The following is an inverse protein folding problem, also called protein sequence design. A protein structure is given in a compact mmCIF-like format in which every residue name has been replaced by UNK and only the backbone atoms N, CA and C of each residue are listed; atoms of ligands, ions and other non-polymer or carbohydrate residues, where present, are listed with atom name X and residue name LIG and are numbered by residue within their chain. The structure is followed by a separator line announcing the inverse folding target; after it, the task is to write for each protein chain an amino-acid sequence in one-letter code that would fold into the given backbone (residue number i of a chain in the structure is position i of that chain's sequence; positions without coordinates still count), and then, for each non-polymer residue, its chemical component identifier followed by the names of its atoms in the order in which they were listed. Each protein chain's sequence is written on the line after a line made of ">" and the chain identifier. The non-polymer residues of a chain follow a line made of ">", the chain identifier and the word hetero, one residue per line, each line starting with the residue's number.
data_IF_367765320269
#
_entry.id   IF_367765320269
#
_cell.length_a   1.000
_cell.length_b   1.000
_cell.length_c   1.000
_cell.angle_alpha   90.00
_cell.angle_beta   90.00
_cell.angle_gamma   90.00
#
_symmetry.space_group_name_H-M   'P 1'
#
loop_
_entity.id
_entity.type
_entity.pdbx_description
1 polymer ?
#
# COMPACT_ATOMS: atom_id res chain seq x y z
N UNK A 1 -7.64 -16.72 11.29
CA UNK A 1 -7.64 -17.14 10.24
C UNK A 1 -6.51 -15.71 9.90
N UNK A 2 -5.38 -15.76 9.23
CA UNK A 2 -4.74 -14.79 8.06
C UNK A 2 -4.96 -14.71 6.89
N UNK A 3 -5.05 -13.67 6.45
CA UNK A 3 -5.48 -13.13 4.97
C UNK A 3 -4.28 -12.55 4.67
N UNK A 4 -3.83 -13.01 3.30
CA UNK A 4 -2.60 -11.88 2.47
C UNK A 4 -3.50 -11.41 1.81
N UNK A 5 -2.63 -9.78 1.77
CA UNK A 5 -3.21 -8.75 1.14
C UNK A 5 -2.37 -8.55 0.09
N UNK A 6 -2.87 -8.31 -1.06
CA UNK A 6 -1.66 -7.35 -2.05
C UNK A 6 -1.94 -6.01 -2.00
N UNK A 7 -0.56 -5.24 -2.50
CA UNK A 7 0.07 -4.41 -2.22
C UNK A 7 0.69 -4.25 -3.56
N UNK A 8 1.17 -2.92 -4.00
CA UNK A 8 2.22 -2.41 -4.90
C UNK A 8 3.26 -1.99 -3.61
N UNK A 9 4.09 -2.15 -4.69
CA UNK A 9 5.67 -1.09 -4.20
C UNK A 9 5.59 -0.22 -4.95
N UNK A 10 6.34 0.66 -4.48
CA UNK A 10 7.09 2.01 -5.26
C UNK A 10 8.34 2.43 -4.14
N UNK A 11 9.44 2.67 -4.82
CA UNK A 11 11.11 2.18 -4.30
C UNK A 11 11.54 3.96 -3.94
N UNK A 12 12.02 4.04 -3.16
CA UNK A 12 12.95 5.45 -3.28
C UNK A 12 14.13 4.67 -3.87
N UNK A 13 15.40 5.69 -3.68
CA UNK A 13 16.41 5.36 -4.70
C UNK A 13 17.61 4.45 -4.00
N UNK A 14 17.39 4.60 -2.63
CA UNK A 14 18.22 3.99 -1.57
C UNK A 14 17.19 3.50 -0.29
N UNK A 15 16.39 2.15 -0.56
CA UNK A 15 15.21 2.05 0.27
C UNK A 15 15.85 1.60 1.54
N UNK A 16 15.59 1.76 2.89
CA UNK A 16 15.90 1.94 4.24
C UNK A 16 14.94 1.03 5.11
N UNK A 17 13.79 1.50 4.94
CA UNK A 17 12.91 1.69 5.66
C UNK A 17 11.38 1.63 4.76
N UNK A 18 10.52 0.69 5.29
CA UNK A 18 8.84 0.68 4.20
C UNK A 18 7.96 1.36 5.19
N UNK A 19 6.79 2.32 4.77
CA UNK A 19 5.64 2.47 4.84
C UNK A 19 4.74 1.94 4.38
N UNK A 20 3.78 1.60 5.01
CA UNK A 20 2.13 0.72 4.30
C UNK A 20 1.58 2.57 4.19
N UNK A 21 0.65 2.87 3.07
CA UNK A 21 -0.36 3.75 2.68
C UNK A 21 -1.40 2.75 2.93
N UNK A 22 -2.75 3.80 3.23
CA UNK A 22 -4.04 2.71 3.48
C UNK A 22 -4.85 3.32 3.21
N UNK A 23 -6.12 3.10 2.32
CA UNK A 23 -6.82 3.80 1.28
C UNK A 23 -8.34 3.75 2.60
N UNK A 24 -8.98 4.41 2.33
CA UNK A 24 -10.45 4.94 3.04
C UNK A 24 -11.41 3.38 2.70
N UNK A 25 -12.65 4.05 2.97
CA UNK A 25 -13.58 2.88 2.75
C UNK A 25 -14.18 2.71 1.14
N UNK A 26 -13.80 3.46 0.52
CA UNK A 26 -14.51 3.51 -0.91
C UNK A 26 -12.89 3.46 -2.05
N UNK A 27 -11.64 3.00 -1.32
CA UNK A 27 -10.56 2.90 -2.26
C UNK A 27 -10.04 1.94 -2.29
N UNK A 28 -8.88 1.56 -3.17
CA UNK A 28 -7.65 0.45 -3.04
C UNK A 28 -6.32 1.53 -2.85
N UNK A 29 -4.95 0.66 -3.14
CA UNK A 29 -4.44 1.12 -2.52
C UNK A 29 -3.27 2.15 -3.56
N UNK A 30 -3.77 1.61 -5.21
CA UNK A 30 -3.47 2.87 -6.36
C UNK A 30 -3.93 4.14 -6.20
N UNK A 31 -5.03 4.62 -5.51
CA UNK A 31 -5.52 5.50 -5.85
C UNK A 31 -4.63 6.93 -4.59
N UNK A 32 -3.76 6.08 -3.89
CA UNK A 32 -3.16 6.70 -3.11
C UNK A 32 -0.99 6.93 -3.96
N UNK A 33 -1.28 6.48 -5.13
CA UNK A 33 0.23 6.31 -5.86
C UNK A 33 0.74 7.69 -6.19
N UNK A 34 0.13 8.94 -6.40
CA UNK A 34 0.97 10.16 -6.56
C UNK A 34 0.94 10.25 -5.23
N UNK A 35 0.52 10.23 -4.59
CA UNK A 35 1.30 10.89 -3.07
C UNK A 35 1.97 10.10 -2.58
N UNK A 36 1.96 8.46 -2.89
CA UNK A 36 3.48 7.58 -2.66
C UNK A 36 4.36 7.76 -3.49
N UNK A 37 4.49 8.61 -4.62
CA UNK A 37 5.26 8.69 -5.29
C UNK A 37 6.55 10.22 -5.13
N UNK A 38 5.71 10.90 -4.62
CA UNK A 38 5.83 12.11 -3.68
C UNK A 38 6.53 12.03 -2.56
N UNK A 39 6.03 10.95 -1.99
CA UNK A 39 6.81 11.18 -0.41
C UNK A 39 7.73 10.41 -0.49
N UNK A 40 8.52 9.25 -1.61
CA UNK A 40 9.92 7.98 -1.84
C UNK A 40 10.68 9.34 -2.64
N UNK A 41 9.88 10.17 -3.41
CA UNK A 41 10.42 11.35 -4.00
C UNK A 41 11.73 11.98 -3.49
N UNK A 42 11.04 12.56 -2.34
CA UNK A 42 11.38 13.64 -1.12
C UNK A 42 11.93 12.56 -0.08
N UNK A 43 11.87 11.21 0.14
CA UNK A 43 12.59 10.26 1.40
C UNK A 43 12.86 9.19 0.44
N UNK A 44 14.19 9.48 -0.08
CA UNK A 44 14.88 8.27 -0.92
C UNK A 44 14.89 7.08 -0.39
N UNK A 45 15.25 7.00 1.58
CA UNK A 45 15.35 6.26 2.46
C UNK A 45 14.01 5.23 2.13
N UNK A 46 13.07 5.35 1.65
CA UNK A 46 11.63 4.72 2.10
C UNK A 46 11.15 4.08 0.79
N UNK A 47 10.77 3.02 1.08
CA UNK A 47 9.57 2.12 0.06
C UNK A 47 8.40 2.64 0.41
N UNK A 48 7.47 2.82 -0.39
CA UNK A 48 6.13 2.89 -0.17
C UNK A 48 5.12 1.74 -0.31
N UNK A 49 4.79 0.73 0.35
CA UNK A 49 3.41 -0.25 0.27
C UNK A 49 1.85 0.25 -0.27
N UNK A 50 1.15 -0.10 -1.18
CA UNK A 50 0.17 0.62 -1.44
C UNK A 50 -0.71 -0.42 -1.41
N UNK A 51 -0.92 -0.83 -0.08
CA UNK A 51 -2.10 -1.57 0.19
C UNK A 51 -3.47 -1.86 -0.12
N UNK A 52 -4.04 -2.87 -0.83
CA UNK A 52 -5.57 -3.08 -0.49
C UNK A 52 -6.35 -3.80 0.19
N UNK A 53 -7.04 -2.84 1.26
CA UNK A 53 -7.47 -3.53 2.48
C UNK A 53 -8.47 -5.01 2.10
N UNK A 54 -8.61 -5.30 2.58
CA UNK A 54 -9.71 -6.58 2.75
C UNK A 54 -10.87 -6.58 1.67
N UNK A 55 -11.21 -6.63 0.96
CA UNK A 55 -12.81 -6.58 0.38
C UNK A 55 -12.32 -5.84 -0.59
N UNK A 56 -11.15 -5.26 -1.00
CA UNK A 56 -11.09 -3.92 -1.83
C UNK A 56 -9.89 -4.30 -3.15
N UNK A 57 -9.96 -3.86 -4.52
CA UNK A 57 -8.77 -3.95 -5.19
C UNK A 57 -8.70 -5.60 -5.50
N UNK A 58 -7.16 -5.82 -5.12
CA UNK A 58 -7.01 -7.29 -5.17
C UNK A 58 -6.66 -8.63 -3.88
N UNK A 59 -7.16 -7.28 -3.17
CA UNK A 59 -7.20 -8.60 -2.14
C UNK A 59 -8.86 -8.90 -1.38
N UNK A 60 -8.53 -10.37 -1.11
CA UNK A 60 -9.94 -11.19 -1.13
C UNK A 60 -10.69 -10.48 -0.03
N UNK A 61 -11.71 -10.77 0.34
CA UNK A 61 -12.97 -10.49 1.35
C UNK A 61 -12.25 -11.79 2.58
N UNK A 62 -12.54 -10.80 3.67
CA UNK A 62 -12.89 -11.44 4.86
C UNK A 62 -14.15 -12.32 4.82
N UNK A 63 -13.71 -13.54 5.26
CA UNK A 63 -14.78 -14.70 5.79
C UNK A 63 -14.95 -13.55 7.41
N UNK A 64 -16.52 -13.74 7.70
CA UNK A 64 -16.71 -13.66 9.11
C UNK A 64 -16.57 -15.44 9.78
N UNK A 65 -16.06 -14.69 11.25
CA UNK A 65 -15.92 -15.97 12.54
C UNK A 65 -17.62 -16.67 12.64
#
# INVERSE_FOLDING_TARGET
>A
MSVELAFDRIDGSRPERTIAFLHGILGRGNNLRTIAKRFVEARPGWTASLVDLRGHGRSPKGTPA
#
